data_IF_436635830247
#
_entry.id   IF_436635830247
#
_cell.length_a   1.000
_cell.length_b   1.000
_cell.length_c   1.000
_cell.angle_alpha   90.00
_cell.angle_beta   90.00
_cell.angle_gamma   90.00
#
_symmetry.space_group_name_H-M   'P 1'
#
loop_
_entity.id
_entity.type
_entity.pdbx_description
1 polymer ?
#
# COMPACT_ATOMS: atom_id res chain seq x y z
N UNK A 1 6.77 4.31 -6.90
CA UNK A 1 5.48 3.65 -7.00
C UNK A 1 5.61 2.06 -7.77
N UNK A 2 4.47 1.35 -7.23
CA UNK A 2 4.50 -0.40 -7.83
C UNK A 2 3.36 -0.34 -8.06
N UNK A 3 2.52 -0.80 -9.47
CA UNK A 3 1.97 -1.21 -10.39
C UNK A 3 1.74 -2.46 -10.61
N UNK A 4 0.17 -3.45 -10.01
CA UNK A 4 -0.17 -3.93 -10.49
C UNK A 4 -1.09 -4.36 -10.80
N UNK A 5 -1.93 -4.83 -12.25
CA UNK A 5 -3.88 -4.39 -12.56
C UNK A 5 -4.21 -3.13 -12.45
N UNK A 6 -5.30 -2.82 -11.22
CA UNK A 6 -5.39 -1.70 -11.05
C UNK A 6 -5.46 -1.11 -10.16
N UNK A 7 -4.56 -2.06 -8.92
CA UNK A 7 -3.69 -1.53 -8.09
C UNK A 7 -2.21 -1.06 -7.54
N UNK A 8 -2.23 -0.40 -6.83
CA UNK A 8 -0.52 0.79 -6.82
C UNK A 8 -0.25 0.61 -4.98
N UNK A 9 1.09 0.79 -4.89
CA UNK A 9 1.72 1.57 -3.97
C UNK A 9 2.20 2.35 -3.98
N UNK A 10 1.99 3.61 -3.21
CA UNK A 10 3.41 4.35 -3.29
C UNK A 10 3.77 4.89 -2.08
N UNK A 11 4.84 5.17 -2.06
CA UNK A 11 5.20 6.25 -0.32
C UNK A 11 4.48 7.25 -0.13
N UNK A 12 4.39 7.17 1.09
CA UNK A 12 4.08 8.55 1.56
C UNK A 12 5.04 9.02 2.63
N UNK A 13 5.09 10.54 2.80
CA UNK A 13 5.84 11.23 4.01
C UNK A 13 5.16 12.33 4.76
N UNK A 14 5.17 12.44 6.09
CA UNK A 14 4.87 14.11 6.59
C UNK A 14 5.74 13.88 7.77
N UNK A 15 6.42 15.22 7.96
CA UNK A 15 7.77 15.88 8.78
C UNK A 15 8.12 14.45 8.98
N UNK A 16 8.60 13.72 9.74
CA UNK A 16 9.32 12.61 10.19
C UNK A 16 9.12 11.36 10.18
N UNK A 17 7.54 11.23 9.64
CA UNK A 17 6.87 10.34 9.60
C UNK A 17 6.58 10.19 7.88
N UNK A 18 5.88 8.33 7.52
CA UNK A 18 6.28 7.85 6.30
C UNK A 18 5.51 6.73 6.37
N UNK A 19 4.97 6.37 5.49
CA UNK A 19 4.62 4.97 5.20
C UNK A 19 4.34 4.64 3.53
N UNK A 20 3.20 3.57 3.52
CA UNK A 20 2.93 3.24 2.28
C UNK A 20 1.31 3.42 2.42
N UNK A 21 1.30 3.69 0.81
CA UNK A 21 -0.49 3.82 0.62
C UNK A 21 -0.89 3.01 -0.43
N UNK A 22 -1.86 2.02 -0.12
CA UNK A 22 -2.54 1.35 -0.94
C UNK A 22 -3.27 1.89 -1.99
N UNK A 23 -3.64 2.02 -3.54
CA UNK A 23 -4.45 3.07 -4.20
C UNK A 23 -4.88 1.90 -5.40
N UNK A 24 -6.34 2.44 -5.53
CA UNK A 24 -6.71 1.79 -6.53
C UNK A 24 -7.38 3.01 -7.73
N UNK A 25 -7.23 2.20 -8.55
CA UNK A 25 -7.63 2.60 -10.53
C UNK A 25 -8.65 2.67 -10.47
N UNK A 26 -9.84 3.71 -10.21
CA UNK A 26 -10.66 3.87 -10.84
C UNK A 26 -11.44 4.65 -11.76
N UNK A 27 -12.38 5.14 -12.54
CA UNK A 27 -12.77 5.78 -13.40
C UNK A 27 -12.39 7.02 -13.88
N UNK A 28 -12.27 7.66 -13.07
CA UNK A 28 -11.63 9.04 -12.39
C UNK A 28 -10.12 9.17 -11.74
N UNK A 29 -9.42 8.33 -12.23
CA UNK A 29 -7.84 8.25 -11.33
C UNK A 29 -7.63 7.33 -10.20
N UNK A 30 -6.71 7.59 -9.64
CA UNK A 30 -6.07 6.34 -8.64
C UNK A 30 -6.83 7.11 -7.21
N UNK A 31 -7.77 6.63 -6.25
CA UNK A 31 -7.75 6.65 -5.31
C UNK A 31 -7.14 5.97 -4.07
N UNK A 32 -7.20 6.41 -3.01
CA UNK A 32 -6.26 6.06 -2.10
C UNK A 32 -7.46 5.09 -0.97
N UNK A 33 -6.55 3.97 -0.89
CA UNK A 33 -7.52 3.44 -0.19
C UNK A 33 -6.87 2.84 1.23
N UNK A 34 -5.60 2.60 1.55
CA UNK A 34 -5.10 2.42 2.95
C UNK A 34 -3.91 3.11 2.85
N UNK A 35 -3.38 3.63 4.07
CA UNK A 35 -1.95 3.96 4.58
C UNK A 35 -1.35 2.82 5.76
N UNK A 36 -0.38 2.41 5.29
CA UNK A 36 -0.31 1.43 6.09
C UNK A 36 1.66 1.37 6.60
N UNK A 37 2.69 1.22 7.63
CA UNK A 37 3.62 0.90 7.61
C UNK A 37 4.11 -0.58 6.74
N UNK A 38 5.01 -1.26 7.19
CA UNK A 38 5.35 -2.52 7.06
C UNK A 38 4.36 -3.55 6.63
N UNK A 39 3.30 -3.68 7.62
CA UNK A 39 2.25 -4.40 7.01
C UNK A 39 1.65 -4.75 5.66
N UNK A 40 1.48 -3.71 4.63
CA UNK A 40 1.61 -3.86 3.45
C UNK A 40 2.70 -4.70 2.56
N UNK A 41 3.71 -5.14 3.04
CA UNK A 41 4.45 -5.65 2.44
C UNK A 41 4.37 -7.33 2.52
N UNK A 42 3.34 -7.46 3.34
CA UNK A 42 3.21 -8.75 3.40
C UNK A 42 1.78 -9.02 2.41
N UNK A 43 1.81 -10.10 1.22
CA UNK A 43 1.16 -10.15 0.48
C UNK A 43 -0.68 -10.73 0.83
N UNK A 44 -0.17 -11.57 2.01
CA UNK A 44 -1.52 -11.92 2.63
C UNK A 44 -2.65 -10.80 3.42
N UNK A 45 -1.39 -9.88 4.03
CA UNK A 45 -2.24 -8.61 4.47
C UNK A 45 -2.90 -7.50 2.90
N UNK A 46 -2.57 -7.92 2.01
CA UNK A 46 -2.61 -7.32 0.87
C UNK A 46 -4.44 -7.78 0.58
N UNK A 47 -4.06 -8.95 0.45
CA UNK A 47 -5.23 -9.92 0.00
C UNK A 47 -6.54 -9.20 1.53
N UNK A 48 -6.30 -9.31 2.47
CA UNK A 48 -6.58 -8.65 3.55
C UNK A 48 -7.38 -7.50 3.47
N UNK A 49 -6.99 -6.87 2.55
CA UNK A 49 -7.34 -5.57 2.38
C UNK A 49 -8.32 -5.66 0.93
N UNK A 50 -8.25 -6.78 0.18
CA UNK A 50 -9.30 -6.41 -0.71
C UNK A 50 -8.97 -7.28 -2.28
N UNK A 51 -7.57 -7.30 -2.41
CA UNK A 51 -6.66 -7.28 -3.33
C UNK A 51 -6.79 -9.15 -3.82
N UNK A 52 -6.99 -8.97 -5.26
CA UNK A 52 -6.89 -10.34 -5.53
C UNK A 52 -5.43 -10.84 -5.47
N UNK A 53 -5.41 -12.17 -5.00
CA UNK A 53 -4.48 -13.19 -4.44
C UNK A 53 -3.03 -12.77 -5.77
N UNK A 54 -3.48 -12.49 -6.76
CA UNK A 54 -2.36 -12.63 -7.97
C UNK A 54 -1.51 -11.17 -7.70
N UNK A 55 -2.53 -10.01 -7.83
CA UNK A 55 -2.17 -8.92 -8.07
C UNK A 55 -1.41 -8.67 -6.46
N UNK A 56 -1.85 -8.86 -5.20
CA UNK A 56 -1.92 -9.05 -4.32
C UNK A 56 0.62 -9.18 -4.09
N UNK A 57 0.44 -10.83 -4.53
CA UNK A 57 1.60 -11.14 -4.89
C UNK A 57 2.59 -10.55 -5.45
N UNK A 58 2.10 -9.78 -6.69
CA UNK A 58 2.94 -9.38 -7.50
C UNK A 58 3.20 -7.79 -6.95
N UNK A 59 2.21 -7.16 -6.14
CA UNK A 59 2.64 -5.77 -5.93
C UNK A 59 3.26 -5.91 -4.47
N UNK A 60 3.46 -7.27 -3.63
CA UNK A 60 4.39 -7.34 -2.74
C UNK A 60 6.00 -7.46 -3.40
N UNK A 61 6.08 -8.70 -4.48
CA UNK A 61 7.11 -8.55 -5.14
C UNK A 61 7.77 -7.24 -5.48
N UNK A 62 6.96 -6.58 -6.55
CA UNK A 62 7.63 -5.19 -6.96
C UNK A 62 8.03 -4.35 -5.96
N UNK A 63 7.58 -4.44 -4.16
CA UNK A 63 7.69 -3.02 -3.73
C UNK A 63 8.70 -3.86 -2.92
N UNK A 64 9.20 -5.03 -3.04
CA UNK A 64 10.35 -5.61 -2.32
C UNK A 64 11.42 -5.25 -3.04
N UNK A 65 11.88 -4.83 -4.60
CA UNK A 65 12.61 -4.65 -5.69
C UNK A 65 12.75 -3.23 -5.64
N UNK A 66 11.80 -2.82 -5.26
CA UNK A 66 11.76 -0.85 -5.61
C UNK A 66 12.47 -0.63 -4.26
N UNK A 67 12.47 -1.30 -3.08
CA UNK A 67 12.83 -1.05 -1.81
C UNK A 67 14.60 -1.22 -1.64
N UNK A 68 14.99 -2.08 -2.54
CA UNK A 68 16.38 -2.79 -2.32
C UNK A 68 16.77 -1.14 -2.92
N UNK A 69 16.38 -0.71 -3.79
CA UNK A 69 17.00 0.39 -4.21
C UNK A 69 16.99 1.80 -3.28
N UNK A 70 16.16 1.89 -2.16
CA UNK A 70 16.15 2.64 -1.67
C UNK A 70 17.38 2.98 -0.46
N UNK A 71 17.65 3.95 0.00
CA UNK A 71 18.86 4.14 1.21
C UNK A 71 18.22 3.56 2.65
N UNK A 72 18.74 3.27 3.36
CA UNK A 72 18.48 2.52 4.59
C UNK A 72 17.25 3.50 5.71
N UNK A 73 18.23 4.97 5.46
CA UNK A 73 17.69 6.10 6.39
C UNK A 73 16.06 6.52 5.78
N UNK A 74 15.88 6.41 4.25
CA UNK A 74 14.87 6.43 3.77
C UNK A 74 13.58 5.25 4.13
N UNK A 75 13.86 4.18 3.92
CA UNK A 75 13.31 3.03 4.39
C UNK A 75 12.74 2.67 5.70
N UNK A 76 13.89 3.21 7.01
CA UNK A 76 13.16 3.57 8.25
C UNK A 76 11.97 4.52 8.30
N UNK A 77 12.12 5.84 6.75
CA UNK A 77 11.09 6.78 7.44
C UNK A 77 9.95 5.78 6.96
N UNK A 78 10.00 5.01 5.79
CA UNK A 78 8.85 4.56 5.45
C UNK A 78 8.01 3.26 6.30
N UNK A 79 8.91 2.47 7.63
CA UNK A 79 8.79 2.01 8.33
C UNK A 79 8.14 2.37 9.67
N UNK A 80 8.48 3.54 9.81
CA UNK A 80 7.56 4.85 10.67
C UNK A 80 6.26 4.64 11.41
N UNK A 81 5.61 4.37 10.28
CA UNK A 81 4.02 4.24 10.47
C UNK A 81 3.76 2.83 11.14
N UNK A 82 3.55 2.66 12.60
CA UNK A 82 2.51 2.04 12.95
C UNK A 82 1.02 1.97 12.78
N UNK A 83 0.28 0.69 12.16
CA UNK A 83 -0.73 0.00 12.30
C UNK A 83 -1.23 0.56 10.76
N UNK A 84 -2.42 0.48 10.51
CA UNK A 84 -3.24 0.87 8.86
C UNK A 84 -4.43 1.63 9.45
N UNK A 85 -4.58 2.70 8.55
CA UNK A 85 -5.57 3.47 8.42
C UNK A 85 -6.58 3.26 6.97
N UNK A 86 -8.02 3.05 6.91
CA UNK A 86 -8.53 2.94 5.55
C UNK A 86 -9.16 4.31 5.61
N UNK A 87 -8.75 4.45 3.80
CA UNK A 87 -9.81 5.88 3.68
C UNK A 87 -11.51 5.19 3.16
N UNK A 88 -11.20 4.11 2.53
CA UNK A 88 -12.39 3.64 2.36
C UNK A 88 -13.28 3.48 3.70
N UNK A 89 -14.29 3.71 3.97
CA UNK A 89 -15.22 3.27 5.31
C UNK A 89 -15.90 2.22 5.08
N UNK A 90 -16.23 1.73 6.19
CA UNK A 90 -16.92 0.28 6.05
C UNK A 90 -17.86 0.24 4.68
N UNK A 91 -17.46 -0.97 4.11
CA UNK A 91 -18.42 -1.21 2.44
C UNK A 91 -19.70 -1.25 3.35
N UNK A 92 -20.62 -0.50 2.60
CA UNK A 92 -22.16 -0.20 3.42
C UNK A 92 -22.07 -2.08 1.62
N UNK A 93 -22.45 -3.04 2.18
CA UNK A 93 -22.92 -4.11 1.64
C UNK A 93 -24.51 -3.78 1.98
N UNK A 94 -25.15 -2.88 0.85
CA UNK A 94 -26.56 -3.02 1.30
C UNK A 94 -27.67 -3.95 1.24
N UNK A 95 -28.00 -5.08 2.29
CA UNK A 95 -29.03 -6.02 2.64
C UNK A 95 -30.17 -5.26 2.76
#
# INVERSE_FOLDING_TARGET
MVVSGTHAIADWTQGAHGGRALLRQGPTGWTLILCAGDGIKDPKALQLAGLPAAEGAALAQRLAAAEQTLPADRLAVLSSFEGIVRMDGPSTGTK
#
